data_IF_303551280243
#
_entry.id   IF_303551280243
#
_cell.length_a   1.000
_cell.length_b   1.000
_cell.length_c   1.000
_cell.angle_alpha   90.00
_cell.angle_beta   90.00
_cell.angle_gamma   90.00
#
_symmetry.space_group_name_H-M   'P 1'
#
loop_
_entity.id
_entity.type
_entity.pdbx_description
1 polymer ?
#
# COMPACT_ATOMS: atom_id res chain seq x y z
N UNK A 1 -8.76 -9.26 -22.98
CA UNK A 1 -7.22 -8.29 -22.75
C UNK A 1 -7.37 -7.23 -23.66
N UNK A 2 -6.22 -6.01 -23.95
CA UNK A 2 -6.17 -5.20 -24.30
C UNK A 2 -4.89 -5.66 -25.61
N UNK A 3 -4.15 -6.27 -25.48
CA UNK A 3 -3.44 -7.21 -26.47
C UNK A 3 -3.83 -8.15 -27.04
N UNK A 4 -5.12 -9.24 -26.92
CA UNK A 4 -5.75 -9.92 -27.77
C UNK A 4 -6.45 -8.54 -28.69
N UNK A 5 -7.21 -7.91 -28.37
CA UNK A 5 -7.81 -7.01 -29.05
C UNK A 5 -6.76 -6.15 -30.66
N UNK A 6 -5.56 -6.21 -30.00
CA UNK A 6 -4.55 -5.21 -30.95
C UNK A 6 -4.05 -6.51 -31.62
N UNK A 7 -4.09 -7.93 -31.41
CA UNK A 7 -3.41 -8.69 -31.63
C UNK A 7 -4.46 -9.31 -32.75
N UNK A 8 -5.96 -9.12 -32.69
CA UNK A 8 -6.76 -9.63 -33.49
C UNK A 8 -6.86 -8.71 -34.45
N UNK A 9 -6.78 -7.41 -34.32
CA UNK A 9 -7.08 -5.81 -35.43
C UNK A 9 -6.02 -6.52 -36.29
N UNK A 10 -4.51 -6.81 -35.74
CA UNK A 10 -3.34 -7.05 -36.61
C UNK A 10 -3.34 -7.84 -37.28
N UNK A 11 -4.10 -8.97 -36.98
CA UNK A 11 -4.44 -10.04 -38.08
C UNK A 11 -5.38 -10.27 -39.38
N UNK A 12 -6.41 -9.64 -38.64
CA UNK A 12 -7.98 -8.88 -40.09
C UNK A 12 -6.88 -8.37 -40.66
N UNK A 13 -5.76 -7.01 -40.54
CA UNK A 13 -5.66 -6.44 -41.87
C UNK A 13 -4.40 -6.71 -42.80
N UNK A 14 -3.94 -7.93 -41.83
CA UNK A 14 -3.19 -8.83 -42.97
C UNK A 14 -3.54 -9.69 -44.07
N UNK A 15 -5.53 -9.85 -43.84
CA UNK A 15 -6.10 -10.47 -44.08
C UNK A 15 -6.86 -10.09 -45.60
N UNK A 16 -7.47 -8.71 -45.27
CA UNK A 16 -8.48 -8.18 -45.74
C UNK A 16 -7.00 -7.45 -47.36
N UNK A 17 -7.90 -7.66 -48.03
CA UNK A 17 -7.56 -6.98 -49.52
C UNK A 17 -7.61 -5.64 -49.83
N UNK A 18 -7.79 -4.86 -49.02
CA UNK A 18 -7.32 -3.43 -49.49
C UNK A 18 -6.02 -2.44 -49.65
N UNK A 19 -5.27 -3.09 -50.44
CA UNK A 19 -3.44 -2.65 -50.62
C UNK A 19 -3.30 -1.32 -51.01
N UNK A 20 -4.53 -0.19 -50.85
CA UNK A 20 -4.37 1.27 -51.27
C UNK A 20 -3.76 2.05 -49.57
N UNK A 21 -4.57 1.61 -48.24
CA UNK A 21 -4.45 2.38 -47.23
C UNK A 21 -3.83 1.44 -46.23
N UNK A 22 -4.24 0.06 -46.01
CA UNK A 22 -3.82 -0.75 -44.98
C UNK A 22 -1.96 -0.09 -44.29
N UNK A 23 -1.55 -0.16 -44.91
CA UNK A 23 0.36 0.34 -44.18
C UNK A 23 0.13 0.94 -43.33
N UNK A 24 -0.82 2.33 -43.69
CA UNK A 24 -0.68 2.95 -42.71
C UNK A 24 -1.31 2.88 -41.45
N UNK A 25 -2.76 2.18 -41.44
CA UNK A 25 -3.16 1.74 -40.37
C UNK A 25 -2.43 0.73 -39.69
N UNK A 26 -1.47 -0.07 -40.14
CA UNK A 26 -0.49 -1.48 -39.65
C UNK A 26 0.51 -0.75 -39.09
N UNK A 27 1.09 0.66 -39.47
CA UNK A 27 2.06 1.07 -38.59
C UNK A 27 1.65 1.71 -37.28
N UNK A 28 0.29 2.43 -37.51
CA UNK A 28 -0.43 2.73 -36.42
C UNK A 28 -0.44 1.68 -35.42
N UNK A 29 -1.02 0.27 -35.67
CA UNK A 29 -1.41 -0.75 -34.48
C UNK A 29 0.69 -0.82 -33.91
N UNK A 30 1.33 -0.79 -34.79
CA UNK A 30 2.68 -0.92 -34.35
C UNK A 30 3.36 -0.14 -33.37
N UNK A 31 2.88 0.91 -33.39
CA UNK A 31 3.08 2.03 -32.71
C UNK A 31 2.33 1.85 -31.65
N UNK A 32 1.32 1.88 -31.41
CA UNK A 32 -0.02 1.55 -30.29
C UNK A 32 0.93 0.69 -29.40
N UNK A 33 1.15 -0.74 -30.20
CA UNK A 33 1.47 -1.62 -29.81
C UNK A 33 2.75 -1.32 -28.28
N UNK A 34 3.70 -0.35 -28.77
CA UNK A 34 5.00 -0.23 -28.43
C UNK A 34 4.45 0.54 -27.30
N UNK A 35 3.37 1.63 -27.42
CA UNK A 35 2.68 2.71 -25.92
C UNK A 35 1.89 1.67 -24.94
N UNK A 36 1.22 0.25 -25.54
CA UNK A 36 0.44 -0.55 -24.34
C UNK A 36 1.61 -1.22 -23.89
N UNK A 37 2.82 -1.63 -24.38
CA UNK A 37 3.91 -2.15 -23.70
C UNK A 37 4.20 -0.88 -22.44
N UNK A 38 4.16 0.29 -22.46
CA UNK A 38 5.38 0.52 -21.88
C UNK A 38 4.36 1.51 -21.06
N UNK A 39 2.45 1.56 -21.33
CA UNK A 39 1.32 1.60 -20.31
C UNK A 39 1.44 0.36 -18.96
N UNK A 40 1.45 -0.86 -19.93
CA UNK A 40 1.88 -2.52 -18.98
C UNK A 40 3.01 -1.69 -17.57
N UNK A 41 4.20 -1.97 -18.17
CA UNK A 41 5.42 -1.44 -17.54
C UNK A 41 4.88 -0.34 -16.11
N UNK A 42 4.72 0.77 -17.01
CA UNK A 42 4.14 1.44 -15.84
C UNK A 42 3.40 1.54 -14.50
N UNK A 43 1.91 0.97 -15.15
CA UNK A 43 1.27 0.32 -14.26
C UNK A 43 1.31 -0.95 -13.59
N UNK A 44 2.28 -1.87 -14.25
CA UNK A 44 2.79 -2.80 -12.85
C UNK A 44 3.90 -2.03 -12.24
N UNK A 45 4.48 -0.78 -12.31
CA UNK A 45 5.47 -0.11 -11.48
C UNK A 45 4.73 0.24 -10.24
N UNK A 46 3.28 1.14 -10.88
CA UNK A 46 2.64 1.80 -10.21
C UNK A 46 1.85 0.39 -9.09
N UNK A 47 1.64 -0.57 -9.74
CA UNK A 47 0.89 -1.10 -8.56
C UNK A 47 1.95 -2.23 -7.16
N UNK A 48 3.08 -2.25 -7.79
CA UNK A 48 3.81 -2.34 -7.20
C UNK A 48 4.34 -1.39 -5.65
N UNK A 49 4.28 -0.17 -6.54
CA UNK A 49 4.80 1.14 -5.42
C UNK A 49 2.95 1.47 -4.49
N UNK A 50 2.18 1.08 -4.56
CA UNK A 50 0.92 1.10 -4.03
C UNK A 50 0.75 -0.24 -3.02
N UNK A 51 1.39 -1.70 -3.15
CA UNK A 51 1.63 -2.51 -2.55
C UNK A 51 2.35 -1.51 -1.38
N UNK A 52 3.69 -1.21 -1.71
CA UNK A 52 4.50 -0.98 -0.98
C UNK A 52 3.93 0.05 0.39
N UNK A 53 3.26 0.86 -0.19
CA UNK A 53 2.48 2.08 0.56
C UNK A 53 1.81 1.54 1.64
N UNK A 54 0.97 0.71 0.81
CA UNK A 54 -0.10 -0.25 1.85
C UNK A 54 1.00 -0.72 3.35
N UNK A 55 1.86 -1.45 2.71
CA UNK A 55 2.74 -2.30 3.77
C UNK A 55 3.43 -1.36 4.39
N UNK A 56 3.70 -0.05 4.09
CA UNK A 56 4.24 0.64 4.88
C UNK A 56 3.64 1.15 6.10
N UNK A 57 2.37 1.64 5.41
CA UNK A 57 0.79 2.09 6.62
C UNK A 57 0.72 1.07 7.54
N UNK A 58 0.58 0.12 7.28
CA UNK A 58 0.44 -0.65 7.96
C UNK A 58 1.50 -1.24 9.23
N UNK A 59 2.90 -1.45 8.83
CA UNK A 59 4.28 -1.47 9.83
C UNK A 59 4.00 -0.43 10.62
N UNK A 60 3.73 1.13 10.20
CA UNK A 60 3.53 2.14 10.97
C UNK A 60 2.63 2.44 12.19
N UNK A 61 0.89 1.20 11.26
CA UNK A 61 0.16 1.11 12.07
C UNK A 61 0.33 0.26 13.25
N UNK A 62 0.77 -0.89 13.30
CA UNK A 62 1.13 -1.85 14.19
C UNK A 62 2.90 -1.00 15.24
N UNK A 63 3.78 -0.08 14.60
CA UNK A 63 4.05 0.66 15.63
C UNK A 63 3.74 1.14 16.48
N UNK A 64 2.47 2.43 16.03
CA UNK A 64 1.71 3.06 16.92
C UNK A 64 1.01 2.59 18.17
N UNK A 65 0.06 1.41 17.70
CA UNK A 65 -0.78 0.36 18.41
C UNK A 65 0.52 -0.18 20.17
N UNK A 66 1.88 -0.12 19.18
CA UNK A 66 2.41 -0.89 20.36
C UNK A 66 3.17 0.28 21.26
N UNK A 67 3.32 1.97 20.76
CA UNK A 67 3.85 2.68 21.39
C UNK A 67 3.20 2.58 22.11
N UNK A 68 1.40 3.01 22.29
CA UNK A 68 -0.02 3.16 22.46
C UNK A 68 -0.36 2.45 23.90
N UNK A 69 0.47 0.77 23.60
CA UNK A 69 -0.48 0.02 24.68
C UNK A 69 1.24 0.25 25.54
N UNK A 70 2.47 0.69 25.02
CA UNK A 70 3.18 0.23 26.38
C UNK A 70 3.59 2.10 27.39
N UNK A 71 2.83 3.50 26.87
CA UNK A 71 2.37 4.01 27.51
C UNK A 71 1.23 3.88 28.33
N UNK A 72 0.07 3.34 28.20
CA UNK A 72 -0.91 2.77 29.29
C UNK A 72 -0.45 1.84 30.14
N UNK A 73 0.74 1.07 29.80
CA UNK A 73 1.30 0.09 30.92
C UNK A 73 2.19 1.48 31.91
N UNK A 74 3.02 2.04 31.63
CA UNK A 74 3.87 2.77 32.16
C UNK A 74 2.70 4.10 32.84
N UNK A 75 1.44 4.32 32.20
CA UNK A 75 0.95 4.92 33.18
C UNK A 75 -0.17 4.02 34.11
N UNK A 76 -0.38 3.32 34.01
CA UNK A 76 -0.69 1.90 35.23
C UNK A 76 -0.04 1.84 36.11
N UNK A 77 1.24 1.70 36.03
CA UNK A 77 2.68 1.72 36.65
C UNK A 77 2.64 2.70 37.78
N UNK A 78 2.99 3.78 36.92
CA UNK A 78 3.18 5.24 37.70
C UNK A 78 1.77 5.77 38.82
N UNK A 79 0.36 5.13 38.08
CA UNK A 79 -0.61 5.38 39.30
C UNK A 79 -0.59 4.36 40.02
N UNK A 80 0.25 3.05 40.21
CA UNK A 80 0.14 1.99 40.87
C UNK A 80 1.47 2.55 42.46
N UNK A 81 2.48 2.97 41.64
CA UNK A 81 3.35 3.52 42.80
C UNK A 81 2.84 4.76 43.41
N UNK A 82 2.14 5.64 42.66
CA UNK A 82 1.42 6.49 43.39
C UNK A 82 0.42 6.52 44.98
N UNK A 83 -0.38 5.14 44.32
CA UNK A 83 -1.18 4.27 45.47
C UNK A 83 -1.05 3.54 46.40
N UNK A 84 0.62 2.97 46.08
CA UNK A 84 1.72 2.44 47.27
C UNK A 84 1.93 3.69 48.18
N UNK A 85 2.40 4.27 47.85
CA UNK A 85 2.87 5.88 49.01
C UNK A 85 2.30 6.37 49.03
N UNK A 86 0.76 6.83 48.88
CA UNK A 86 -0.39 7.07 49.46
C UNK A 86 -0.73 5.96 50.45
N UNK A 87 -0.26 4.13 50.15
CA UNK A 87 -0.84 3.77 51.44
C UNK A 87 0.20 3.15 52.51
N UNK A 88 1.38 3.56 52.37
CA UNK A 88 2.72 3.58 53.40
C UNK A 88 2.30 5.04 54.11
N UNK A 89 2.28 5.69 54.05
CA UNK A 89 1.38 6.78 54.35
C UNK A 89 0.54 7.17 55.34
N UNK A 90 -0.27 6.51 55.34
CA UNK A 90 -1.52 6.65 56.27
C UNK A 90 -1.47 5.08 57.67
N UNK A 91 -0.24 4.53 57.05
CA UNK A 91 -0.02 3.13 58.32
C UNK A 91 0.68 3.89 59.69
N UNK A 92 1.89 4.88 59.30
CA UNK A 92 2.37 5.07 60.22
C UNK A 92 2.33 6.32 61.20
N UNK A 93 0.86 7.01 60.64
CA UNK A 93 0.40 8.03 61.63
C UNK A 93 -0.42 7.54 63.05
N UNK A 94 -1.04 5.95 62.91
CA UNK A 94 -1.92 5.49 63.59
C UNK A 94 -1.38 4.28 64.81
N UNK A 95 -0.12 4.65 64.69
CA UNK A 95 0.55 3.98 66.10
C UNK A 95 1.35 5.15 67.27
N UNK A 96 0.85 6.55 66.82
CA UNK A 96 1.43 7.13 67.57
C UNK A 96 0.14 7.75 68.83
N UNK A 97 -0.51 7.29 69.36
CA UNK A 97 -1.66 7.75 70.65
C UNK A 97 -1.57 6.65 71.81
#
# INVERSE_FOLDING_TARGET
TLMAVLTTARAVLKDSATRKQVHVIQDHLVNLSKDFDRFRKRMDNLSKHIQQANKDVEDVHISAGKISSRFEKIEKVELKEDDVELLDSEANDSEIN
#
